data_IF_759958956417
#
_entry.id   IF_759958956417
#
_cell.length_a   1.000
_cell.length_b   1.000
_cell.length_c   1.000
_cell.angle_alpha   90.00
_cell.angle_beta   90.00
_cell.angle_gamma   90.00
#
_symmetry.space_group_name_H-M   'P 1'
#
loop_
_entity.id
_entity.type
_entity.pdbx_description
1 polymer ?
#
# COMPACT_ATOMS: atom_id res chain seq x y z
N UNK A 1 8.71 -11.33 27.07
CA UNK A 1 8.30 -10.05 26.27
C UNK A 1 8.68 -10.55 24.54
N UNK A 2 9.78 -11.24 24.32
CA UNK A 2 10.25 -11.01 23.51
C UNK A 2 9.48 -12.55 22.26
N UNK A 3 8.28 -13.28 23.05
CA UNK A 3 7.50 -14.18 22.23
C UNK A 3 6.47 -12.93 21.37
N UNK A 4 6.16 -11.94 22.42
CA UNK A 4 5.18 -11.34 21.60
C UNK A 4 5.48 -10.61 20.58
N UNK A 5 6.75 -9.95 20.28
CA UNK A 5 7.16 -9.98 19.04
C UNK A 5 7.64 -11.06 17.99
N UNK A 6 7.97 -12.18 18.34
CA UNK A 6 7.87 -12.94 17.44
C UNK A 6 6.31 -13.14 16.76
N UNK A 7 5.38 -13.34 17.41
CA UNK A 7 3.81 -12.64 16.77
C UNK A 7 4.00 -11.83 15.97
N UNK A 8 4.34 -10.52 16.32
CA UNK A 8 4.67 -9.52 15.14
C UNK A 8 5.34 -9.96 13.58
N UNK A 9 6.63 -10.68 13.95
CA UNK A 9 6.82 -11.12 12.99
C UNK A 9 5.74 -12.24 12.04
N UNK A 10 5.79 -13.27 12.53
CA UNK A 10 5.03 -14.61 12.19
C UNK A 10 3.93 -13.72 11.76
N UNK A 11 2.57 -13.10 11.78
CA UNK A 11 1.21 -12.65 11.53
C UNK A 11 1.97 -11.54 10.47
N UNK A 12 3.06 -11.03 10.49
CA UNK A 12 3.49 -10.01 9.43
C UNK A 12 3.66 -10.87 8.23
N UNK A 13 4.34 -11.84 8.38
CA UNK A 13 4.61 -12.91 7.01
C UNK A 13 3.82 -13.84 6.84
N UNK A 14 2.93 -13.79 7.45
CA UNK A 14 1.28 -14.67 6.93
C UNK A 14 0.50 -14.21 6.27
N UNK A 15 0.20 -12.76 6.57
CA UNK A 15 -0.44 -12.24 5.43
C UNK A 15 -0.02 -11.42 4.27
N UNK A 16 1.60 -11.62 3.75
CA UNK A 16 2.01 -11.07 2.91
C UNK A 16 3.04 -12.27 2.21
N UNK A 17 2.51 -13.56 2.75
CA UNK A 17 2.82 -14.80 2.22
C UNK A 17 2.12 -14.96 0.85
N UNK A 18 0.70 -14.49 1.29
CA UNK A 18 -0.58 -15.39 0.96
C UNK A 18 -0.77 -14.66 -0.61
N UNK A 19 -0.90 -15.01 -1.48
CA UNK A 19 -1.09 -14.29 -2.86
C UNK A 19 -2.89 -13.93 -2.76
N UNK A 20 -3.02 -13.30 -1.83
CA UNK A 20 -4.41 -12.72 -1.54
C UNK A 20 -4.50 -11.11 -0.99
N UNK A 21 -6.01 -10.42 -1.49
CA UNK A 21 -5.62 -9.19 -0.62
C UNK A 21 -6.17 -9.62 0.56
N UNK A 22 -5.31 -9.88 1.20
CA UNK A 22 -5.20 -10.17 2.58
C UNK A 22 -5.02 -8.40 3.40
N UNK A 23 -5.50 -7.77 4.67
CA UNK A 23 -4.98 -6.59 5.35
C UNK A 23 -3.69 -6.73 5.43
N UNK A 24 -3.44 -5.18 5.33
CA UNK A 24 -2.02 -4.93 4.86
C UNK A 24 -1.21 -5.00 6.11
N UNK A 25 0.07 -5.70 5.93
CA UNK A 25 0.64 -5.96 7.67
C UNK A 25 0.64 -4.82 8.79
N UNK A 26 0.68 -3.44 8.07
CA UNK A 26 0.86 -2.16 9.03
C UNK A 26 -0.14 -2.79 10.25
N UNK A 27 -1.13 -3.02 9.51
CA UNK A 27 -3.14 -3.47 10.22
C UNK A 27 -2.80 -4.43 11.34
N UNK A 28 -2.11 -5.48 10.95
CA UNK A 28 -1.39 -6.74 11.94
C UNK A 28 -1.13 -5.92 12.89
N UNK A 29 0.43 -5.31 12.40
CA UNK A 29 1.03 -4.60 13.27
C UNK A 29 0.71 -3.67 14.83
N UNK A 30 -0.12 -2.55 14.06
CA UNK A 30 -1.14 -1.82 14.81
C UNK A 30 -1.89 -2.35 15.97
N UNK A 31 -2.52 -3.81 15.30
CA UNK A 31 -3.29 -4.37 16.15
C UNK A 31 -2.64 -5.16 17.53
N UNK A 32 -1.07 -5.56 17.47
CA UNK A 32 -1.14 -6.50 18.06
C UNK A 32 0.33 -5.26 19.11
N UNK A 33 0.49 -4.38 18.51
CA UNK A 33 1.23 -3.06 18.99
C UNK A 33 0.35 -2.49 20.42
N UNK A 34 -0.54 -2.02 19.52
CA UNK A 34 -1.81 -1.57 21.01
C UNK A 34 -2.66 -2.97 21.65
N UNK A 35 -2.65 -4.27 21.13
CA UNK A 35 -3.34 -5.46 22.10
C UNK A 35 -1.88 -5.70 23.34
N UNK A 36 -1.14 -5.64 22.65
CA UNK A 36 0.26 -6.52 23.54
C UNK A 36 0.68 -5.31 24.47
N UNK A 37 0.61 -4.14 24.07
CA UNK A 37 1.26 -3.03 24.89
C UNK A 37 2.65 -2.86 24.12
N UNK A 38 3.07 -2.78 22.92
CA UNK A 38 4.46 -3.05 22.57
C UNK A 38 4.95 -1.73 22.60
N UNK A 39 6.44 -1.69 22.50
CA UNK A 39 7.11 -0.22 21.76
C UNK A 39 7.37 -0.31 20.25
N UNK A 40 6.86 0.50 19.77
CA UNK A 40 6.30 1.14 18.54
C UNK A 40 7.79 0.79 17.66
N UNK A 41 9.32 1.19 18.10
CA UNK A 41 9.88 0.43 17.24
C UNK A 41 10.38 -0.87 16.91
N UNK A 42 10.53 -1.57 18.22
CA UNK A 42 10.65 -2.43 17.40
C UNK A 42 9.70 -3.96 17.06
N UNK A 43 8.20 -3.48 17.04
CA UNK A 43 7.41 -3.73 16.33
C UNK A 43 7.55 -3.39 14.58
N UNK A 44 7.95 -2.10 14.75
CA UNK A 44 7.66 -2.12 12.93
C UNK A 44 9.45 -2.58 12.51
N UNK A 45 10.26 -2.47 13.13
CA UNK A 45 11.51 -2.95 13.07
C UNK A 45 11.28 -4.83 12.31
N UNK A 46 10.84 -5.86 13.17
CA UNK A 46 10.05 -6.98 13.42
C UNK A 46 9.22 -7.42 12.37
N UNK A 47 8.04 -6.34 12.38
CA UNK A 47 6.68 -6.48 11.40
C UNK A 47 7.22 -6.36 9.89
N UNK A 48 8.12 -5.54 9.76
CA UNK A 48 8.64 -4.96 8.44
C UNK A 48 9.54 -5.85 7.66
N UNK A 49 10.25 -6.80 8.74
CA UNK A 49 11.20 -8.09 8.58
C UNK A 49 10.65 -9.42 8.29
N UNK A 50 9.37 -9.26 8.93
CA UNK A 50 8.36 -10.66 9.14
C UNK A 50 7.39 -10.61 7.43
N UNK A 51 7.13 -9.32 7.18
CA UNK A 51 6.89 -8.81 5.72
C UNK A 51 7.46 -9.15 4.37
N UNK A 52 8.70 -8.54 4.97
CA UNK A 52 9.74 -8.80 3.27
C UNK A 52 9.94 -10.07 3.28
N UNK A 53 10.14 -10.78 4.26
CA UNK A 53 10.20 -12.43 4.18
C UNK A 53 9.37 -13.28 3.62
N UNK A 54 7.66 -12.56 4.23
CA UNK A 54 6.51 -12.95 3.45
C UNK A 54 6.49 -12.95 1.97
N UNK A 55 6.96 -11.96 1.65
CA UNK A 55 6.42 -10.94 -0.07
C UNK A 55 8.56 -11.52 -1.05
N UNK A 56 9.50 -11.88 -0.10
CA UNK A 56 10.54 -12.91 -0.83
C UNK A 56 9.84 -14.19 -0.86
N UNK A 57 8.88 -14.57 0.13
CA UNK A 57 8.88 -16.19 0.13
C UNK A 57 7.85 -16.17 -1.29
N UNK A 58 7.22 -15.12 -1.49
CA UNK A 58 5.43 -14.80 -2.51
C UNK A 58 6.29 -14.93 -3.41
N UNK A 59 7.46 -13.77 -3.98
CA UNK A 59 7.85 -14.35 -5.03
C UNK A 59 8.61 -15.19 -5.54
N UNK A 60 8.99 -16.19 -5.05
CA UNK A 60 9.33 -17.68 -4.99
C UNK A 60 8.60 -18.58 -5.28
N UNK A 61 7.87 -18.49 -5.05
CA UNK A 61 6.88 -19.76 -5.56
C UNK A 61 5.33 -19.08 -6.12
N UNK A 62 5.23 -17.55 -6.43
CA UNK A 62 4.27 -17.62 -7.52
C UNK A 62 4.43 -17.75 -8.99
N UNK A 63 5.70 -17.65 -9.34
CA UNK A 63 6.39 -18.05 -10.82
C UNK A 63 5.37 -19.73 -11.12
N UNK A 64 5.88 -20.65 -10.47
CA UNK A 64 5.16 -22.18 -10.52
C UNK A 64 3.93 -22.38 -10.07
N UNK A 65 2.91 -22.00 -9.34
CA UNK A 65 1.57 -21.46 -9.28
C UNK A 65 1.04 -20.16 -10.25
N UNK A 66 1.45 -19.64 -10.81
CA UNK A 66 1.22 -18.40 -11.96
C UNK A 66 0.45 -19.66 -13.20
N UNK A 67 1.01 -20.39 -13.38
CA UNK A 67 1.06 -21.39 -14.48
C UNK A 67 -0.48 -22.17 -14.40
N UNK A 68 -0.87 -22.32 -13.29
CA UNK A 68 -1.80 -23.47 -13.40
C UNK A 68 -2.75 -22.60 -12.22
N UNK A 69 -2.98 -20.83 -12.63
CA UNK A 69 -3.78 -19.88 -11.83
C UNK A 69 -4.34 -19.37 -12.80
N UNK A 70 -3.30 -18.63 -13.90
CA UNK A 70 -3.85 -17.71 -14.52
C UNK A 70 -3.52 -18.13 -16.32
N UNK A 71 -4.60 -17.96 -17.21
CA UNK A 71 -4.66 -17.68 -18.48
C UNK A 71 -3.00 -17.85 -19.13
N UNK A 72 -2.67 -17.74 -19.94
CA UNK A 72 -1.18 -18.28 -21.30
C UNK A 72 -1.31 -16.53 -21.23
N UNK A 73 -1.84 -16.06 -21.66
CA UNK A 73 -2.29 -14.81 -22.43
C UNK A 73 -1.69 -13.40 -21.12
N UNK A 74 -2.38 -13.97 -20.05
CA UNK A 74 -2.15 -12.99 -18.99
C UNK A 74 -0.79 -13.23 -18.36
N UNK A 75 -0.24 -14.16 -18.50
CA UNK A 75 1.03 -14.35 -17.87
C UNK A 75 1.87 -14.01 -19.09
N UNK A 76 1.80 -13.45 -20.16
CA UNK A 76 2.85 -13.11 -21.27
C UNK A 76 2.29 -11.50 -21.02
N UNK A 77 1.55 -11.19 -20.96
CA UNK A 77 1.21 -9.32 -20.38
C UNK A 77 1.85 -9.30 -19.34
N UNK A 78 1.69 -10.11 -18.26
CA UNK A 78 2.92 -9.78 -17.22
C UNK A 78 3.93 -9.82 -17.14
N UNK A 79 4.56 -10.91 -18.01
CA UNK A 79 6.08 -10.77 -18.29
C UNK A 79 6.42 -9.92 -19.10
N UNK A 80 5.86 -9.38 -19.76
CA UNK A 80 6.49 -8.12 -20.72
C UNK A 80 6.79 -6.65 -20.42
N UNK A 81 5.13 -6.92 -19.11
CA UNK A 81 5.41 -5.66 -18.33
C UNK A 81 6.79 -5.67 -17.35
N UNK A 82 7.03 -6.91 -16.87
CA UNK A 82 8.27 -7.17 -15.74
C UNK A 82 9.20 -7.18 -16.48
N UNK A 83 9.82 -7.66 -17.62
CA UNK A 83 10.63 -7.28 -18.79
C UNK A 83 11.09 -5.63 -19.04
N UNK A 84 9.72 -4.43 -19.22
CA UNK A 84 9.89 -2.96 -19.39
C UNK A 84 10.29 -2.93 -18.19
N UNK A 85 10.04 -3.43 -17.05
CA UNK A 85 10.32 -2.63 -15.45
C UNK A 85 11.96 -3.07 -15.21
N UNK A 86 12.34 -3.89 -15.49
CA UNK A 86 13.87 -4.68 -15.66
C UNK A 86 14.84 -4.18 -16.79
N UNK A 87 14.50 -3.45 -18.27
CA UNK A 87 14.91 -2.85 -19.01
C UNK A 87 14.90 -0.94 -18.27
N UNK A 88 14.50 -0.84 -17.56
CA UNK A 88 14.34 0.54 -16.96
C UNK A 88 15.31 0.81 -15.88
N UNK A 89 15.97 -0.41 -15.32
CA UNK A 89 17.42 -0.05 -14.11
C UNK A 89 16.84 0.94 -12.55
N UNK A 90 17.36 1.65 -12.97
CA UNK A 90 17.11 2.79 -11.54
C UNK A 90 15.62 3.66 -11.42
N UNK A 91 15.21 3.71 -12.54
CA UNK A 91 13.67 4.10 -12.75
C UNK A 91 12.73 2.85 -12.48
N UNK A 92 13.10 1.75 -12.30
CA UNK A 92 12.14 0.18 -11.91
C UNK A 92 12.60 0.91 -10.40
N UNK A 93 13.32 0.96 -9.54
CA UNK A 93 13.82 1.67 -8.17
C UNK A 93 12.28 2.41 -7.58
N UNK A 94 12.73 3.09 -8.35
CA UNK A 94 11.64 4.69 -8.00
C UNK A 94 10.03 4.64 -7.88
N UNK A 95 10.11 3.57 -9.27
CA UNK A 95 8.46 3.16 -9.41
C UNK A 95 8.18 2.44 -8.34
N UNK A 96 8.68 1.42 -7.73
CA UNK A 96 8.76 0.43 -6.87
C UNK A 96 8.83 1.19 -5.36
N UNK A 97 9.46 1.92 -5.19
CA UNK A 97 9.50 3.55 -4.13
C UNK A 97 8.24 4.17 -4.07
N UNK A 98 8.09 4.74 -4.85
CA UNK A 98 6.60 5.58 -4.97
C UNK A 98 5.78 4.55 -5.17
N UNK A 99 5.47 3.38 -5.42
CA UNK A 99 4.09 2.64 -5.26
C UNK A 99 3.88 1.86 -3.60
N UNK A 100 5.27 1.92 -3.46
CA UNK A 100 5.46 1.41 -2.04
C UNK A 100 4.99 2.41 -0.89
N UNK A 101 5.97 3.61 -1.00
CA UNK A 101 4.67 4.74 0.03
C UNK A 101 3.32 5.10 -0.32
N UNK A 102 2.86 4.82 -0.76
CA UNK A 102 1.52 4.96 -1.01
C UNK A 102 0.80 4.16 -0.58
N UNK A 103 -0.77 4.40 -0.16
CA UNK A 103 -1.39 2.62 0.44
C UNK A 103 -1.70 2.04 -0.41
N UNK A 104 -1.39 1.76 -1.65
CA UNK A 104 -1.92 1.07 -2.62
C UNK A 104 -1.18 -0.76 -1.94
N UNK A 105 -2.16 -1.82 -2.58
CA UNK A 105 -1.71 -3.48 -1.92
C UNK A 105 -0.71 -3.61 -3.32
N UNK A 106 0.27 -4.33 -2.14
CA UNK A 106 1.79 -4.25 -2.71
C UNK A 106 1.86 -5.78 -3.31
N UNK A 107 0.72 -6.61 -2.86
CA UNK A 107 0.17 -8.05 -3.78
C UNK A 107 0.10 -8.34 -4.64
N UNK A 108 -0.04 -7.03 -5.59
CA UNK A 108 -0.59 -7.27 -7.25
C UNK A 108 0.66 -6.84 -7.62
N UNK A 109 2.34 -5.90 -6.88
CA UNK A 109 3.77 -5.89 -7.39
C UNK A 109 4.10 -6.89 -7.42
N UNK A 110 4.29 -7.81 -6.15
CA UNK A 110 4.86 -9.15 -5.85
C UNK A 110 4.13 -9.86 -7.20
N UNK A 111 3.09 -10.32 -6.70
CA UNK A 111 2.07 -11.49 -8.06
C UNK A 111 3.03 -11.36 -9.42
N UNK A 112 2.72 -9.59 -9.75
CA UNK A 112 2.95 -9.24 -11.05
C UNK A 112 4.63 -10.03 -11.59
N UNK A 113 5.78 -8.94 -10.53
CA UNK A 113 7.16 -9.66 -10.45
C UNK A 113 7.75 -11.12 -10.61
N UNK A 114 6.61 -11.69 -9.68
CA UNK A 114 6.67 -13.47 -9.05
C UNK A 114 6.52 -14.22 -11.05
N UNK A 115 5.30 -13.70 -11.20
CA UNK A 115 5.09 -14.41 -12.69
C UNK A 115 5.84 -13.55 -13.95
N UNK A 116 6.33 -12.77 -14.00
CA UNK A 116 7.23 -12.09 -14.62
C UNK A 116 9.40 -13.16 -14.63
N UNK A 117 9.04 -13.75 -13.49
CA UNK A 117 10.68 -14.38 -13.31
C UNK A 117 11.57 -12.93 -12.75
N UNK A 118 11.27 -12.07 -12.43
CA UNK A 118 12.03 -10.61 -11.78
C UNK A 118 13.01 -11.66 -10.44
N UNK A 119 13.61 -11.05 -10.76
CA UNK A 119 14.90 -11.71 -9.47
C UNK A 119 14.35 -10.68 -8.18
N UNK A 120 14.04 -11.04 -6.96
CA UNK A 120 13.55 -10.39 -6.03
C UNK A 120 14.57 -9.40 -5.39
N UNK A 121 15.59 -9.48 -5.42
CA UNK A 121 15.93 -8.07 -5.56
C UNK A 121 16.31 -6.78 -6.38
N UNK A 122 15.66 -7.18 -7.71
CA UNK A 122 15.02 -6.14 -8.25
C UNK A 122 13.71 -5.44 -7.76
N UNK A 123 13.24 -5.97 -6.49
CA UNK A 123 11.77 -5.52 -5.94
C UNK A 123 12.11 -4.99 -4.60
N UNK A 124 12.94 -5.90 -4.06
CA UNK A 124 12.39 -5.79 -2.30
C UNK A 124 13.48 -4.58 -2.13
N UNK A 125 14.73 -4.25 -2.27
CA UNK A 125 15.45 -2.89 -1.36
C UNK A 125 14.98 -1.71 -1.64
N UNK A 126 14.29 -1.30 -2.78
CA UNK A 126 13.01 -0.30 -2.60
C UNK A 126 11.50 -0.32 -1.90
N UNK A 127 11.54 -1.54 -2.14
CA UNK A 127 10.12 -1.67 -1.35
C UNK A 127 10.27 -2.03 0.47
N UNK A 128 11.08 -2.35 0.76
CA UNK A 128 11.97 -2.56 2.20
C UNK A 128 12.11 -0.78 2.23
N UNK A 129 12.10 0.08 2.02
CA UNK A 129 12.69 1.54 2.23
C UNK A 129 11.39 2.11 2.43
N UNK A 130 10.59 2.08 1.13
CA UNK A 130 8.64 2.44 0.89
C UNK A 130 7.87 1.98 2.09
N UNK A 131 7.73 0.62 2.42
CA UNK A 131 7.58 0.07 3.61
C UNK A 131 7.66 0.34 4.50
N UNK A 132 9.29 0.36 5.29
CA UNK A 132 9.61 0.75 6.35
C UNK A 132 9.22 2.09 6.60
N UNK A 133 8.92 3.19 5.88
CA UNK A 133 8.53 4.43 5.87
C UNK A 133 6.85 4.65 6.39
N UNK A 134 6.32 3.84 5.33
CA UNK A 134 4.30 3.63 5.48
C UNK A 134 3.90 2.69 6.40
N UNK A 135 4.56 1.65 6.99
CA UNK A 135 4.18 1.22 8.13
C UNK A 135 4.83 1.72 8.98
N UNK A 136 6.13 2.46 9.45
CA UNK A 136 6.35 3.05 10.57
C UNK A 136 4.90 4.47 10.72
N UNK A 137 4.67 5.03 9.77
CA UNK A 137 3.65 5.65 9.67
C UNK A 137 2.35 5.59 10.20
N UNK A 138 2.30 4.54 9.80
CA UNK A 138 0.59 3.53 10.06
C UNK A 138 0.55 3.25 11.28
N UNK A 139 2.13 2.81 11.58
CA UNK A 139 1.96 1.86 13.37
C UNK A 139 2.03 3.59 14.78
N UNK A 140 2.31 4.29 14.41
CA UNK A 140 2.76 5.72 14.88
C UNK A 140 1.12 6.56 14.87
N UNK A 141 0.63 6.56 13.95
CA UNK A 141 -0.51 6.93 13.85
C UNK A 141 -1.70 6.22 14.47
N UNK A 142 -1.64 4.99 14.17
CA UNK A 142 -2.79 4.39 15.28
C UNK A 142 -2.12 3.84 16.32
N UNK A 143 -1.09 4.31 17.10
CA UNK A 143 -0.71 4.07 18.46
C UNK A 143 -1.45 5.44 18.97
N UNK A 144 -1.09 6.40 17.93
CA UNK A 144 -1.61 8.05 18.50
C UNK A 144 -3.04 7.67 18.97
N UNK A 145 -4.23 7.41 17.69
CA UNK A 145 -5.56 7.47 17.67
C UNK A 145 -6.16 6.13 18.69
N UNK A 146 -5.51 5.48 18.85
CA UNK A 146 -5.56 4.94 19.83
C UNK A 146 -5.69 5.25 21.76
N UNK A 147 -4.68 5.81 21.64
CA UNK A 147 -4.39 6.72 23.08
C UNK A 147 -5.33 7.93 23.24
N UNK A 148 -5.27 8.61 22.18
CA UNK A 148 -6.02 9.40 22.25
C UNK A 148 -8.09 9.37 21.46
N UNK A 149 -8.37 7.97 21.50
CA UNK A 149 -9.41 7.21 21.26
C UNK A 149 -10.80 8.59 21.59
N UNK A 150 -10.71 8.69 22.58
CA UNK A 150 -11.72 9.73 23.46
C UNK A 150 -11.61 11.11 22.74
N UNK A 151 -10.85 11.38 22.47
CA UNK A 151 -10.47 13.11 21.84
C UNK A 151 -10.80 12.89 20.60
N UNK A 152 -10.33 11.76 19.76
CA UNK A 152 -10.63 11.51 18.19
C UNK A 152 -12.01 11.39 18.25
N UNK A 153 -12.91 10.69 19.18
CA UNK A 153 -14.41 10.21 19.03
C UNK A 153 -15.26 11.73 18.89
N UNK A 154 -14.51 12.46 20.47
CA UNK A 154 -15.22 13.99 20.68
C UNK A 154 -14.92 14.60 19.34
N UNK A 155 -13.95 14.83 18.65
CA UNK A 155 -13.67 15.99 17.64
C UNK A 155 -14.02 15.07 16.21
N UNK A 156 -15.02 14.05 16.19
CA UNK A 156 -15.08 13.44 14.49
C UNK A 156 -16.65 14.89 14.20
N UNK A 157 -17.23 15.41 15.19
CA UNK A 157 -18.17 16.57 15.13
C UNK A 157 -17.20 17.75 15.54
N UNK A 158 -15.92 18.08 14.71
CA UNK A 158 -15.14 19.54 15.19
C UNK A 158 -15.31 20.35 13.84
N UNK A 159 -15.34 21.38 13.96
CA UNK A 159 -14.89 22.63 12.92
C UNK A 159 -13.48 22.06 11.80
N UNK A 160 -12.91 21.41 12.12
CA UNK A 160 -11.86 20.94 11.60
C UNK A 160 -12.57 19.51 10.57
N UNK A 161 -13.39 18.80 11.23
CA UNK A 161 -13.26 17.76 10.03
C UNK A 161 -14.38 18.20 9.53
N UNK A 162 -15.18 19.22 9.80
CA UNK A 162 -16.18 19.69 8.74
C UNK A 162 -16.14 20.57 7.89
N UNK A 163 -15.16 21.12 7.79
CA UNK A 163 -13.76 22.20 6.91
C UNK A 163 -13.38 20.64 5.88
N UNK A 164 -12.30 20.25 6.46
CA UNK A 164 -12.20 18.89 5.94
C UNK A 164 -13.08 18.25 5.00
N UNK A 165 -14.04 17.73 5.58
CA UNK A 165 -15.28 17.18 4.95
C UNK A 165 -15.69 17.91 3.43
N UNK A 166 -15.91 19.47 4.01
CA UNK A 166 -16.96 20.47 3.15
C UNK A 166 -15.42 20.70 2.22
N UNK A 167 -14.13 20.41 1.86
CA UNK A 167 -13.02 20.58 1.24
C UNK A 167 -12.93 19.76 0.56
N UNK A 168 -13.07 18.29 1.16
CA UNK A 168 -12.88 16.91 0.02
C UNK A 168 -14.39 17.11 -0.41
N UNK A 169 -15.09 17.23 -0.04
CA UNK A 169 -16.71 17.93 -1.17
C UNK A 169 -16.46 18.41 -2.12
N UNK A 170 -15.43 19.39 -1.85
CA UNK A 170 -15.41 21.05 -2.78
C UNK A 170 -14.53 20.47 -4.17
N UNK A 171 -13.46 19.55 -3.64
CA UNK A 171 -12.59 19.08 -4.89
C UNK A 171 -13.11 17.54 -5.30
N UNK A 172 -14.30 17.60 -5.06
CA UNK A 172 -15.16 16.11 -5.74
C UNK A 172 -15.26 16.96 -6.55
N UNK A 173 -16.47 18.18 -6.10
CA UNK A 173 -17.11 18.54 -7.30
C UNK A 173 -16.62 19.69 -7.99
N UNK A 174 -15.18 20.04 -7.98
CA UNK A 174 -14.29 20.59 -8.86
C UNK A 174 -14.06 19.25 -9.83
N UNK A 175 -13.91 18.12 -9.27
CA UNK A 175 -13.18 17.01 -10.58
C UNK A 175 -14.58 16.70 -11.24
N UNK A 176 -15.77 16.67 -10.47
CA UNK A 176 -17.10 16.24 -11.65
C UNK A 176 -17.39 17.34 -12.42
N UNK A 177 -17.49 18.85 -11.97
CA UNK A 177 -18.28 19.78 -12.48
C UNK A 177 -17.44 20.79 -13.30
N UNK A 178 -16.23 20.52 -13.17
CA UNK A 178 -15.25 21.60 -14.45
C UNK A 178 -15.21 20.84 -15.24
N UNK A 179 -15.27 21.67 -16.07
CA UNK A 179 -14.64 21.12 -17.93
C UNK A 179 -13.59 21.25 -18.23
N UNK A 180 -12.53 20.17 -17.23
CA UNK A 180 -11.48 20.38 -17.55
C UNK A 180 -11.01 19.78 -18.90
N UNK A 181 -11.43 19.87 -20.15
CA UNK A 181 -11.01 19.79 -21.50
C UNK A 181 -11.57 21.66 -21.72
N UNK A 182 -12.52 22.18 -21.65
CA UNK A 182 -12.40 24.00 -21.70
C UNK A 182 -11.40 24.49 -20.80
N UNK A 183 -11.02 24.22 -19.80
CA UNK A 183 -10.15 24.57 -18.81
C UNK A 183 -8.92 24.23 -19.38
N UNK A 184 -8.29 23.18 -19.68
CA UNK A 184 -6.94 22.99 -20.38
C UNK A 184 -6.14 23.31 -21.30
N UNK A 185 -7.73 23.40 -21.97
CA UNK A 185 -6.77 22.95 -23.52
C UNK A 185 -7.50 24.86 -24.37
N UNK A 186 -8.47 25.74 -23.65
CA UNK A 186 -9.08 26.41 -24.27
C UNK A 186 -8.87 27.49 -23.29
N UNK A 187 -7.93 27.47 -22.22
CA UNK A 187 -8.34 28.19 -20.67
C UNK A 187 -9.07 29.12 -20.62
N UNK A 188 -10.38 28.61 -20.71
CA UNK A 188 -11.76 29.11 -20.27
C UNK A 188 -12.52 27.95 -18.56
N UNK A 189 -12.63 28.57 -17.88
CA UNK A 189 -13.57 28.24 -17.33
C UNK A 189 -14.47 28.10 -17.16
N UNK A 190 -14.97 26.50 -17.36
CA UNK A 190 -16.61 26.05 -17.52
C UNK A 190 -17.42 25.21 -16.68
N UNK A 191 -18.50 25.42 -15.81
CA UNK A 191 -18.96 24.46 -14.97
C UNK A 191 -20.02 23.76 -15.97
N UNK A 192 -19.89 22.32 -15.78
CA UNK A 192 -21.07 21.36 -16.59
C UNK A 192 -22.05 20.83 -15.58
N UNK A 193 -23.01 21.15 -15.16
CA UNK A 193 -23.79 20.73 -13.97
C UNK A 193 -24.66 19.69 -14.64
N UNK A 194 -24.99 19.49 -15.47
CA UNK A 194 -25.49 17.92 -16.63
C UNK A 194 -24.41 16.47 -16.57
N UNK A 195 -23.87 16.19 -15.32
CA UNK A 195 -23.05 15.01 -15.33
C UNK A 195 -24.05 13.79 -15.43
N UNK A 196 -25.86 14.03 -15.34
CA UNK A 196 -26.82 13.12 -14.84
C UNK A 196 -27.25 12.82 -16.28
N UNK A 197 -27.62 11.92 -16.98
CA UNK A 197 -28.24 11.62 -17.92
C UNK A 197 -30.18 11.90 -17.86
#
# INVERSE_FOLDING_TARGET
MWLKYLYVFLASAAVDIVPLPLPPAFVVMVFLQIHFQLDVWPVIIIGVAGSVLGRYILTLYIPKIAHHIFKPDKNEDVQYLGKKLKEKGWKSQLAILSYSLLPLPTTPLFIAGGMANMKPMSIIPAFIVGKFISDAIAVFMGKFAAEHANEVWEGVVSWQSITGFLFGLFLVASFLFIDWRSLLREHRFRVNLKIWK
#
